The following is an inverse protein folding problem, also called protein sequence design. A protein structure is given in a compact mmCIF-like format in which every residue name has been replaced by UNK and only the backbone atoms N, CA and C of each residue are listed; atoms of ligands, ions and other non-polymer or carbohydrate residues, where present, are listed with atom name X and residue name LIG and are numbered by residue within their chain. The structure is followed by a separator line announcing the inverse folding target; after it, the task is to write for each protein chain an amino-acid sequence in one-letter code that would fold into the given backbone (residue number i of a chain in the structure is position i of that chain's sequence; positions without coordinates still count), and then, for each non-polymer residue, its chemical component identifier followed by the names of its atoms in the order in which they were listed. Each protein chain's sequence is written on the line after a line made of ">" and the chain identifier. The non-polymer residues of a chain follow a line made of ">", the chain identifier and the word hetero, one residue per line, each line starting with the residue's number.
data_IF_837881827407
#
_entry.id   IF_837881827407
#
_cell.length_a   1.000
_cell.length_b   1.000
_cell.length_c   1.000
_cell.angle_alpha   90.00
_cell.angle_beta   90.00
_cell.angle_gamma   90.00
#
_symmetry.space_group_name_H-M   'P 1'
#
loop_
_entity.id
_entity.type
_entity.pdbx_description
1 polymer ?
#
# COMPACT_ATOMS: atom_id res chain seq x y z
N UNK A 1 -16.88 -27.75 10.79
CA UNK A 1 -17.20 -26.84 9.53
C UNK A 1 -15.95 -25.73 10.39
N UNK A 2 -14.82 -25.96 9.21
CA UNK A 2 -14.22 -24.67 9.65
C UNK A 2 -14.67 -23.45 8.59
N UNK A 3 -14.82 -22.09 10.38
CA UNK A 3 -15.17 -20.72 9.62
C UNK A 3 -14.39 -19.85 8.80
N UNK A 4 -14.04 -19.49 7.39
CA UNK A 4 -13.29 -18.84 6.66
C UNK A 4 -12.94 -17.66 6.72
N UNK A 5 -13.76 -16.78 8.24
CA UNK A 5 -13.54 -15.68 8.33
C UNK A 5 -13.53 -15.58 9.59
N UNK A 6 -12.82 -14.79 9.95
CA UNK A 6 -12.29 -14.49 11.30
C UNK A 6 -12.48 -13.20 11.64
N UNK A 7 -13.16 -12.74 13.17
CA UNK A 7 -13.32 -11.40 13.66
C UNK A 7 -11.49 -10.66 14.08
N UNK A 8 -11.61 -9.58 13.32
CA UNK A 8 -10.77 -8.29 13.44
C UNK A 8 -9.87 -8.58 15.07
N UNK A 9 -10.53 -8.78 15.94
CA UNK A 9 -10.42 -8.89 17.64
C UNK A 9 -9.39 -9.84 17.30
N UNK A 10 -10.15 -11.53 16.89
CA UNK A 10 -9.19 -12.85 17.06
C UNK A 10 -8.09 -12.43 16.42
N UNK A 11 -7.41 -11.77 15.21
CA UNK A 11 -6.79 -11.79 14.45
C UNK A 11 -5.85 -10.55 15.02
N UNK A 12 -5.95 -10.06 15.35
CA UNK A 12 -5.08 -8.90 16.64
C UNK A 12 -4.99 -9.72 17.66
N UNK A 13 -5.51 -10.91 18.06
CA UNK A 13 -4.82 -11.76 19.35
C UNK A 13 -3.88 -12.43 18.77
N UNK A 14 -3.67 -13.05 17.84
CA UNK A 14 -2.74 -14.15 16.84
C UNK A 14 -1.65 -13.47 16.11
N UNK A 15 -1.44 -12.14 16.18
CA UNK A 15 -0.45 -10.80 16.21
C UNK A 15 -0.09 -10.49 16.63
N UNK A 16 1.44 -10.16 16.64
CA UNK A 16 2.09 -9.38 17.70
C UNK A 16 1.03 -8.09 17.06
N UNK A 17 0.66 -7.28 17.74
CA UNK A 17 -0.20 -5.73 17.89
C UNK A 17 0.42 -5.25 16.83
N UNK A 18 1.53 -4.76 18.14
CA UNK A 18 2.50 -3.94 16.90
C UNK A 18 2.89 -4.21 15.61
N UNK A 19 3.16 -5.55 14.91
CA UNK A 19 3.41 -5.81 13.69
C UNK A 19 2.50 -6.01 12.70
N UNK A 20 0.78 -5.94 12.68
CA UNK A 20 -0.05 -5.86 12.49
C UNK A 20 -0.30 -4.43 12.11
N UNK A 21 -0.48 -3.44 12.96
CA UNK A 21 -0.82 -1.79 12.74
C UNK A 21 0.58 -1.82 11.82
N UNK A 22 1.75 -2.01 12.11
CA UNK A 22 3.00 -1.21 11.45
C UNK A 22 2.41 -1.93 9.61
N UNK A 23 2.42 -2.82 9.33
CA UNK A 23 2.14 -3.39 8.09
C UNK A 23 1.15 -2.58 7.73
N UNK A 24 -0.22 -2.90 8.30
CA UNK A 24 -1.15 -1.50 7.70
C UNK A 24 -0.47 -0.38 7.46
N UNK A 25 0.09 0.47 8.15
CA UNK A 25 0.72 1.40 8.09
C UNK A 25 1.48 1.64 7.02
N UNK A 26 2.34 0.33 6.43
CA UNK A 26 3.37 0.82 4.81
C UNK A 26 2.25 0.54 4.26
N UNK A 27 1.18 -0.45 4.13
CA UNK A 27 0.21 -0.76 2.98
C UNK A 27 -0.42 0.42 2.35
N UNK A 28 -1.04 1.77 3.40
CA UNK A 28 -1.57 2.58 3.43
C UNK A 28 -0.53 3.83 3.22
N UNK A 29 0.98 3.76 3.27
CA UNK A 29 1.63 4.50 2.96
C UNK A 29 2.08 4.49 1.14
N UNK A 30 2.04 3.21 0.92
CA UNK A 30 2.22 2.74 -0.58
C UNK A 30 1.32 3.16 -1.23
N UNK A 31 -0.17 3.20 -0.87
CA UNK A 31 -1.11 3.74 -1.74
C UNK A 31 -1.56 4.87 -1.66
N UNK A 32 -0.76 5.60 -1.05
CA UNK A 32 -0.96 7.17 -0.92
C UNK A 32 0.35 7.13 -1.50
N UNK A 33 1.05 7.13 -1.24
CA UNK A 33 2.50 7.37 -2.79
C UNK A 33 2.07 7.10 -4.02
N UNK A 34 1.45 5.87 -4.29
CA UNK A 34 0.64 5.70 -5.54
C UNK A 34 0.18 6.24 -6.35
N UNK A 35 -1.14 7.15 -5.40
CA UNK A 35 -1.90 8.42 -5.67
C UNK A 35 -1.51 9.56 -5.85
N UNK A 36 -0.30 9.68 -5.32
CA UNK A 36 0.54 11.15 -5.72
C UNK A 36 1.64 10.95 -6.67
N UNK A 37 1.79 9.65 -7.41
CA UNK A 37 2.36 9.13 -8.22
C UNK A 37 1.95 9.41 -9.18
N UNK A 38 0.55 8.78 -9.40
CA UNK A 38 -0.37 9.05 -10.50
C UNK A 38 -0.66 10.22 -10.46
N UNK A 39 -1.40 11.08 -9.60
CA UNK A 39 -1.62 12.47 -9.96
C UNK A 39 -0.30 13.50 -10.34
N UNK A 40 0.81 12.97 -10.06
CA UNK A 40 2.18 14.16 -10.83
C UNK A 40 2.63 13.39 -12.18
N UNK A 41 2.14 12.22 -12.46
CA UNK A 41 2.32 11.87 -14.04
C UNK A 41 1.60 11.89 -14.89
N UNK A 42 -0.12 12.36 -14.43
CA UNK A 42 -1.04 12.51 -15.13
C UNK A 42 -1.36 11.65 -15.69
N UNK A 43 -1.32 10.38 -15.42
CA UNK A 43 -1.74 9.35 -16.38
C UNK A 43 -1.72 7.90 -14.70
N UNK A 44 -2.65 7.26 -14.50
CA UNK A 44 -2.32 5.47 -13.99
C UNK A 44 -1.68 4.83 -14.50
N UNK A 45 -1.30 3.78 -13.78
CA UNK A 45 -0.38 2.42 -14.14
C UNK A 45 -0.94 2.11 -15.51
N UNK A 46 -0.30 2.21 -16.96
CA UNK A 46 -0.72 1.25 -17.98
C UNK A 46 -1.71 2.01 -18.84
N UNK A 47 -2.46 2.95 -18.07
CA UNK A 47 -2.70 4.05 -19.20
C UNK A 47 -2.32 4.67 -19.90
N UNK A 48 -3.44 4.51 -21.35
CA UNK A 48 -3.09 5.68 -22.24
C UNK A 48 -3.92 7.33 -21.63
N UNK A 49 -2.79 8.25 -21.49
CA UNK A 49 -3.39 9.60 -21.56
C UNK A 49 -2.66 10.39 -22.42
N UNK A 50 -3.39 11.63 -22.70
CA UNK A 50 -2.73 12.71 -23.09
C UNK A 50 -1.70 13.49 -21.93
N UNK A 51 -2.27 13.66 -20.95
CA UNK A 51 -1.93 14.68 -20.11
C UNK A 51 -0.65 13.57 -19.35
N UNK A 52 -0.06 12.97 -19.50
CA UNK A 52 1.11 11.82 -19.53
C UNK A 52 2.42 12.58 -19.45
N UNK A 53 3.18 13.20 -18.28
CA UNK A 53 4.31 13.90 -18.45
C UNK A 53 5.42 13.19 -18.41
N UNK A 54 5.70 12.18 -17.54
CA UNK A 54 6.79 11.01 -17.52
C UNK A 54 6.24 10.08 -17.19
N UNK A 55 7.03 8.58 -17.16
CA UNK A 55 7.47 7.57 -16.81
C UNK A 55 7.81 6.96 -15.92
N UNK A 56 7.17 5.65 -14.66
CA UNK A 56 7.54 4.98 -13.95
C UNK A 56 9.32 4.27 -13.97
N UNK A 57 9.86 4.62 -13.24
CA UNK A 57 10.95 4.02 -13.36
C UNK A 57 11.48 2.83 -12.02
N UNK A 58 10.56 2.27 -11.91
CA UNK A 58 10.68 1.22 -10.78
C UNK A 58 10.46 1.93 -9.28
N UNK A 59 10.49 0.73 -8.03
CA UNK A 59 10.64 0.91 -7.48
C UNK A 59 11.56 1.08 -6.34
N UNK A 60 12.33 1.88 -5.38
CA UNK A 60 13.16 1.59 -4.58
C UNK A 60 13.13 1.15 -2.64
N UNK A 61 13.47 0.00 -1.91
CA UNK A 61 13.30 -0.33 -0.65
C UNK A 61 13.60 1.38 -0.02
N UNK A 62 12.63 0.98 0.69
CA UNK A 62 12.96 2.72 1.95
C UNK A 62 12.69 1.90 3.10
N UNK A 63 13.16 1.57 4.34
CA UNK A 63 13.14 1.41 5.89
C UNK A 63 12.07 2.75 6.28
N UNK A 64 10.91 2.34 6.84
CA UNK A 64 10.41 2.98 7.78
C UNK A 64 11.31 3.41 8.72
N UNK A 65 11.43 4.73 9.29
CA UNK A 65 12.17 4.72 10.54
C UNK A 65 11.49 4.34 11.65
N UNK A 66 12.47 3.59 12.58
CA UNK A 66 12.22 2.23 13.56
C UNK A 66 11.44 2.96 14.88
#
# INVERSE_FOLDING_TARGET
>A
MTKTNMDLSELMQKHDQGDLLRSIAEAVLQLIMEADVDGLIGAGRHERSGERTTWRNGYRDRALAR
#
